data_IF_236633497048
#
_entry.id   IF_236633497048
#
_cell.length_a   1.000
_cell.length_b   1.000
_cell.length_c   1.000
_cell.angle_alpha   90.00
_cell.angle_beta   90.00
_cell.angle_gamma   90.00
#
_symmetry.space_group_name_H-M   'P 1'
#
loop_
_entity.id
_entity.type
_entity.pdbx_description
1 polymer ?
#
# COMPACT_ATOMS: atom_id res chain seq x y z
N UNK A 1 -7.75 5.44 -6.50
CA UNK A 1 -6.88 5.48 -6.54
C UNK A 1 -6.48 5.22 -5.28
N UNK A 2 -5.48 4.32 -4.35
CA UNK A 2 -5.63 3.94 -2.97
C UNK A 2 -5.83 4.55 -2.23
N UNK A 3 -5.10 5.50 -1.47
CA UNK A 3 -4.80 6.17 -0.30
C UNK A 3 -5.73 7.91 -0.91
N UNK A 4 -5.95 8.30 -2.12
CA UNK A 4 -6.91 9.00 -2.75
C UNK A 4 -7.90 9.24 -1.94
N UNK A 5 -8.59 8.35 -1.49
CA UNK A 5 -9.93 8.41 -0.50
C UNK A 5 -9.53 8.92 0.77
N UNK A 6 -8.68 8.56 1.70
CA UNK A 6 -8.44 8.95 2.85
C UNK A 6 -7.72 10.23 2.56
N UNK A 7 -7.05 10.66 1.83
CA UNK A 7 -6.22 12.03 1.57
C UNK A 7 -7.14 13.51 1.05
N UNK A 8 -7.77 12.84 0.20
CA UNK A 8 -8.28 13.82 -0.51
C UNK A 8 -9.60 14.65 0.46
N UNK A 9 -9.26 15.80 0.40
CA UNK A 9 -10.43 16.54 1.68
C UNK A 9 -11.43 16.66 0.81
N UNK A 10 -11.67 16.31 -0.18
CA UNK A 10 -13.55 16.35 -1.15
C UNK A 10 -13.76 14.95 -0.80
N UNK A 11 -13.07 14.00 -0.30
CA UNK A 11 -13.88 12.22 -0.38
C UNK A 11 -13.85 12.10 1.38
N UNK A 12 -12.63 12.48 2.03
CA UNK A 12 -12.05 11.47 3.27
C UNK A 12 -12.00 12.71 3.99
N UNK A 13 -12.08 13.88 3.88
CA UNK A 13 -11.88 15.27 4.25
C UNK A 13 -10.45 15.40 4.86
N UNK A 14 -10.45 16.27 5.93
CA UNK A 14 -8.79 16.71 6.30
C UNK A 14 -7.84 15.76 7.70
N UNK A 15 -7.31 14.80 7.76
CA UNK A 15 -7.69 13.79 8.75
C UNK A 15 -5.54 14.18 9.23
N UNK A 16 -6.32 13.72 10.25
CA UNK A 16 -4.61 14.22 11.08
C UNK A 16 -3.69 12.84 11.12
N UNK A 17 -4.74 11.89 11.14
CA UNK A 17 -3.73 10.57 11.27
C UNK A 17 -4.80 9.55 10.27
N UNK A 18 -3.82 8.62 9.82
CA UNK A 18 -4.27 7.43 9.12
C UNK A 18 -3.86 5.85 9.49
N UNK A 19 -4.79 4.91 9.11
CA UNK A 19 -4.58 3.73 9.51
C UNK A 19 -3.96 3.09 8.14
N UNK A 20 -3.54 2.23 8.38
CA UNK A 20 -3.17 1.13 7.22
C UNK A 20 -3.84 -0.11 7.60
N UNK A 21 -4.67 -1.01 7.32
CA UNK A 21 -5.58 -2.07 7.34
C UNK A 21 -5.01 -3.00 6.17
N UNK A 22 -3.61 -3.81 5.97
CA UNK A 22 -3.27 -4.25 7.24
C UNK A 22 -1.62 -4.52 6.87
N UNK A 23 -0.71 -4.64 8.00
CA UNK A 23 0.71 -5.59 7.51
C UNK A 23 0.64 -6.44 7.31
N UNK A 24 -0.19 -7.59 7.52
CA UNK A 24 0.02 -8.82 7.76
C UNK A 24 -1.10 -9.46 7.52
N UNK A 25 -2.67 -8.90 7.60
CA UNK A 25 -3.52 -10.21 7.48
C UNK A 25 -4.09 -11.08 5.81
N UNK A 26 -2.72 -12.00 5.88
CA UNK A 26 -3.02 -12.69 4.96
C UNK A 26 -4.12 -13.12 4.81
N UNK A 27 -4.76 -13.98 5.68
CA UNK A 27 -6.20 -14.23 5.01
C UNK A 27 -6.86 -13.45 5.07
N UNK A 28 -6.97 -12.21 4.86
CA UNK A 28 -8.32 -11.37 4.55
C UNK A 28 -7.42 -10.60 3.10
N UNK A 29 -5.86 -11.28 2.34
CA UNK A 29 -5.85 -10.67 1.58
C UNK A 29 -5.31 -8.61 1.75
N UNK A 30 -5.26 -8.53 2.97
CA UNK A 30 -4.77 -6.94 2.92
C UNK A 30 -3.56 -5.93 3.47
N UNK A 31 -2.39 -7.25 3.48
CA UNK A 31 -0.98 -7.20 3.32
C UNK A 31 -0.46 -6.62 2.43
N UNK A 32 0.23 -5.61 3.64
CA UNK A 32 1.11 -4.86 2.63
C UNK A 32 3.12 -5.29 2.79
N UNK A 33 2.74 -6.85 3.70
CA UNK A 33 3.86 -7.25 3.97
C UNK A 33 4.46 -7.89 2.25
N UNK A 34 5.87 -7.83 2.59
CA UNK A 34 6.16 -8.69 1.06
C UNK A 34 5.43 -9.81 0.65
N UNK A 35 5.33 -10.11 -0.18
CA UNK A 35 4.72 -11.36 -1.06
C UNK A 35 5.64 -11.94 -2.12
N UNK A 36 5.99 -12.96 -1.83
CA UNK A 36 7.08 -13.19 -2.99
C UNK A 36 6.63 -13.89 -4.16
N UNK A 37 7.57 -13.51 -5.10
CA UNK A 37 7.08 -13.28 -6.81
C UNK A 37 6.96 -14.91 -7.10
N UNK A 38 7.71 -15.36 -6.42
CA UNK A 38 7.98 -17.19 -6.68
C UNK A 38 7.26 -18.13 -5.26
N UNK A 39 5.90 -18.14 -4.96
CA UNK A 39 5.37 -18.94 -4.34
C UNK A 39 4.97 -20.50 -4.15
N UNK A 40 5.59 -21.23 -3.50
CA UNK A 40 4.90 -22.99 -3.77
C UNK A 40 3.92 -23.11 -5.09
N UNK A 41 4.19 -24.09 -5.42
CA UNK A 41 3.30 -24.24 -6.68
C UNK A 41 2.23 -25.09 -5.82
N UNK A 42 1.02 -24.98 -6.96
CA UNK A 42 -0.10 -26.13 -6.37
C UNK A 42 -0.87 -25.53 -5.33
N UNK A 43 -0.81 -24.28 -4.90
CA UNK A 43 -1.70 -23.48 -3.68
C UNK A 43 -2.01 -22.80 -4.43
N UNK A 44 -2.57 -22.12 -5.65
CA UNK A 44 -3.33 -20.51 -6.11
C UNK A 44 -3.16 -19.39 -5.30
N UNK A 45 -1.52 -19.63 -5.15
CA UNK A 45 -0.64 -17.95 -4.25
C UNK A 45 -1.07 -17.04 -5.29
N UNK A 46 -0.91 -15.69 -4.76
CA UNK A 46 -1.25 -14.56 -5.65
C UNK A 46 -0.15 -13.88 -5.27
N UNK A 47 0.44 -13.35 -6.02
CA UNK A 47 1.51 -12.11 -5.88
C UNK A 47 1.49 -11.03 -6.17
N UNK A 48 2.55 -9.84 -6.20
CA UNK A 48 2.04 -8.35 -6.48
C UNK A 48 2.24 -7.97 -7.76
N UNK A 49 2.76 -8.88 -8.82
CA UNK A 49 2.58 -9.14 -10.10
C UNK A 49 2.02 -7.92 -10.66
N UNK A 50 2.25 -7.00 -11.64
CA UNK A 50 1.68 -5.81 -11.77
C UNK A 50 1.49 -4.61 -10.72
N UNK A 51 1.74 -5.01 -10.01
CA UNK A 51 1.45 -3.80 -8.93
C UNK A 51 2.32 -2.39 -9.19
N UNK A 52 1.93 -1.47 -9.17
CA UNK A 52 2.33 -0.08 -9.62
C UNK A 52 3.55 0.04 -10.76
N UNK A 53 3.31 -1.42 -11.51
CA UNK A 53 4.06 -1.45 -12.31
C UNK A 53 5.19 -2.23 -12.67
N UNK A 54 5.21 -2.82 -11.48
CA UNK A 54 6.91 -3.23 -10.69
C UNK A 54 6.26 -5.08 -11.59
N UNK A 55 7.59 -5.73 -11.57
CA UNK A 55 7.25 -7.33 -11.77
C UNK A 55 8.39 -7.82 -10.97
N UNK A 56 8.47 -9.51 -11.13
CA UNK A 56 9.43 -10.20 -10.49
C UNK A 56 9.34 -9.73 -8.79
N UNK A 57 10.56 -9.82 -8.71
CA UNK A 57 11.13 -10.09 -7.33
C UNK A 57 10.90 -8.23 -6.99
N UNK A 58 10.88 -7.32 -7.75
CA UNK A 58 10.67 -5.51 -7.58
C UNK A 58 8.85 -5.61 -7.40
N UNK A 59 8.30 -6.22 -7.67
CA UNK A 59 6.95 -6.82 -7.34
C UNK A 59 6.62 -6.72 -5.32
N UNK A 60 7.45 -7.35 -5.28
CA UNK A 60 7.42 -8.21 -3.65
C UNK A 60 7.15 -6.98 -2.86
N UNK A 61 7.85 -5.72 -3.05
CA UNK A 61 8.03 -4.77 -1.65
C UNK A 61 7.03 -3.25 -2.54
N UNK A 62 5.76 -3.78 -3.82
CA UNK A 62 5.21 -2.66 -4.28
C UNK A 62 4.36 -2.09 -3.27
N UNK A 63 3.79 -2.62 -2.31
CA UNK A 63 2.82 -1.87 -1.31
C UNK A 63 3.53 -0.87 0.08
N UNK A 64 4.29 -1.70 -0.11
CA UNK A 64 5.50 -0.64 1.16
C UNK A 64 6.23 0.08 0.72
N UNK A 65 6.93 0.42 -1.04
CA UNK A 65 7.39 1.38 -1.20
C UNK A 65 5.85 2.18 -2.22
N UNK A 66 4.79 1.90 -2.03
CA UNK A 66 3.74 2.65 -2.29
C UNK A 66 2.96 3.40 -1.12
N UNK A 67 3.07 2.39 -0.22
CA UNK A 67 2.58 3.49 1.12
C UNK A 67 3.92 4.39 1.72
N UNK A 68 5.26 4.11 1.84
CA UNK A 68 6.01 5.24 1.79
C UNK A 68 5.73 6.57 0.67
N UNK A 69 5.83 6.37 -0.45
CA UNK A 69 5.27 7.33 -1.07
C UNK A 69 4.20 8.32 -0.81
N UNK A 70 3.09 7.19 0.32
CA UNK A 70 1.86 8.29 0.44
C UNK A 70 2.14 8.72 1.88
N UNK A 71 2.72 8.11 2.59
CA UNK A 71 3.14 8.95 3.89
C UNK A 71 3.89 9.76 3.52
N UNK A 72 4.99 9.62 2.86
CA UNK A 72 5.84 11.40 2.73
C UNK A 72 4.66 12.66 2.11
N UNK A 73 3.98 12.28 1.38
CA UNK A 73 2.67 13.47 0.80
C UNK A 73 1.86 13.19 2.02
N UNK A 74 1.46 12.33 2.56
CA UNK A 74 0.64 12.95 3.91
C UNK A 74 1.46 14.07 5.12
N UNK A 75 2.45 13.39 5.13
CA UNK A 75 3.70 14.29 5.84
C UNK A 75 3.92 15.54 5.40
N UNK A 76 3.93 16.07 4.44
CA UNK A 76 4.13 17.45 3.84
C UNK A 76 2.31 17.98 3.50
N UNK A 77 1.56 17.93 3.73
CA UNK A 77 0.34 17.66 3.81
C UNK A 77 -0.01 18.49 5.01
N UNK A 78 0.56 18.02 6.24
CA UNK A 78 0.78 17.96 7.34
C UNK A 78 1.49 19.26 7.80
N UNK A 79 2.62 19.75 6.97
CA UNK A 79 3.36 20.74 7.33
C UNK A 79 3.10 22.32 7.05
N UNK A 80 2.17 21.94 5.99
CA UNK A 80 1.66 22.63 4.97
C UNK A 80 0.84 23.62 5.86
N UNK A 81 -0.21 22.44 6.44
CA UNK A 81 -1.00 23.06 7.62
C UNK A 81 -0.29 23.81 8.85
N UNK A 82 0.75 23.78 9.32
CA UNK A 82 1.36 24.63 10.79
C UNK A 82 2.37 25.49 10.26
#
# INVERSE_FOLDING_TARGET
>A
LEWNNALDPAIGGDPTWVSVTSFNEWHEGSSIEPASSSPPPGHGYETFEGAYGKTGEAAETAYLDRTAHWADRFEQQLRQRG
#
